data_IF_398697698367
#
_entry.id   IF_398697698367
#
_cell.length_a   1.000
_cell.length_b   1.000
_cell.length_c   1.000
_cell.angle_alpha   90.00
_cell.angle_beta   90.00
_cell.angle_gamma   90.00
#
_symmetry.space_group_name_H-M   'P 1'
#
loop_
_entity.id
_entity.type
_entity.pdbx_description
1 polymer ?
#
# COMPACT_ATOMS: atom_id res chain seq x y z
N UNK A 1 49.02 -18.62 18.86
CA UNK A 1 47.43 -18.13 19.13
C UNK A 1 47.23 -17.10 17.67
N UNK A 2 46.68 -17.20 17.01
CA UNK A 2 46.26 -16.10 16.05
C UNK A 2 44.62 -16.13 16.22
N UNK A 3 43.91 -15.24 17.10
CA UNK A 3 42.77 -15.10 17.49
C UNK A 3 42.12 -14.10 16.31
N UNK A 4 41.59 -15.35 15.21
CA UNK A 4 40.47 -14.96 13.97
C UNK A 4 39.44 -14.24 14.51
N UNK A 5 39.39 -12.98 14.48
CA UNK A 5 38.73 -11.96 14.85
C UNK A 5 36.97 -12.37 13.87
N UNK A 6 35.86 -12.18 15.47
CA UNK A 6 34.40 -12.65 14.83
C UNK A 6 34.38 -12.21 13.57
N UNK A 7 33.67 -12.45 12.48
CA UNK A 7 32.86 -11.96 11.66
C UNK A 7 32.01 -11.20 11.92
N UNK A 8 31.79 -9.67 11.77
CA UNK A 8 30.40 -9.43 12.26
C UNK A 8 29.24 -9.79 11.06
N UNK A 9 28.12 -10.42 11.99
CA UNK A 9 27.13 -11.40 11.13
C UNK A 9 26.77 -9.83 10.47
N UNK A 10 26.75 -9.44 9.40
CA UNK A 10 25.82 -8.62 8.79
C UNK A 10 24.36 -8.58 9.07
N UNK A 11 23.51 -8.17 9.81
CA UNK A 11 22.37 -8.36 10.55
C UNK A 11 21.80 -7.94 8.85
N UNK A 12 21.32 -9.35 8.22
CA UNK A 12 20.56 -9.20 7.02
C UNK A 12 19.25 -8.54 7.45
N UNK A 13 19.22 -7.63 6.82
CA UNK A 13 17.85 -6.39 6.75
C UNK A 13 17.04 -7.31 6.21
N UNK A 14 16.34 -8.38 6.70
CA UNK A 14 15.15 -8.55 6.44
C UNK A 14 14.14 -7.98 5.92
N UNK A 15 13.93 -7.56 4.25
CA UNK A 15 13.08 -6.84 3.55
C UNK A 15 12.07 -6.91 4.36
N UNK A 16 11.60 -6.11 5.48
CA UNK A 16 10.02 -6.45 5.80
C UNK A 16 8.96 -6.27 4.50
N UNK A 17 9.03 -5.91 3.49
CA UNK A 17 8.10 -5.85 2.46
C UNK A 17 8.50 -6.88 1.53
N UNK A 18 9.46 -7.41 1.38
CA UNK A 18 9.65 -8.52 0.51
C UNK A 18 8.94 -9.74 1.15
N UNK A 19 8.74 -10.26 2.38
CA UNK A 19 8.15 -10.79 3.09
C UNK A 19 6.69 -10.40 3.12
N UNK A 20 6.30 -9.49 3.59
CA UNK A 20 4.69 -9.18 2.85
C UNK A 20 4.74 -9.36 1.74
N UNK A 21 5.20 -9.39 0.77
CA UNK A 21 5.02 -9.71 -0.94
C UNK A 21 4.59 -11.06 -0.90
N UNK A 22 5.43 -11.86 -0.20
CA UNK A 22 5.51 -13.07 -0.72
C UNK A 22 4.26 -13.91 0.67
N UNK A 23 3.97 -13.18 1.28
CA UNK A 23 2.94 -13.73 2.20
C UNK A 23 1.40 -13.21 1.51
N UNK A 24 1.48 -11.59 1.03
CA UNK A 24 0.27 -11.46 0.09
C UNK A 24 0.24 -12.74 -1.00
N UNK A 25 1.34 -12.75 -1.94
CA UNK A 25 1.19 -13.72 -3.16
C UNK A 25 0.86 -15.43 -2.47
N UNK A 26 1.52 -15.61 -1.26
CA UNK A 26 1.47 -17.12 -0.87
C UNK A 26 -0.58 -17.45 -0.07
N UNK A 27 -1.44 -16.44 0.09
CA UNK A 27 -2.71 -16.08 0.42
C UNK A 27 -3.52 -15.74 -0.62
N UNK A 28 -3.15 -15.70 -2.09
CA UNK A 28 -3.74 -15.39 -3.27
C UNK A 28 -4.28 -14.06 -2.85
N UNK A 29 -3.96 -12.85 -2.19
CA UNK A 29 -4.16 -12.04 -1.51
C UNK A 29 -3.79 -10.70 -2.90
N UNK A 30 -4.22 -9.40 -2.97
CA UNK A 30 -4.21 -8.66 -4.00
C UNK A 30 -3.79 -7.52 -3.11
N UNK A 31 -3.72 -7.17 -1.95
CA UNK A 31 -3.49 -6.03 -0.58
C UNK A 31 -2.12 -6.29 -0.02
N UNK A 32 -1.24 -5.12 -0.54
CA UNK A 32 -0.26 -5.04 0.39
C UNK A 32 0.08 -3.43 1.17
N UNK A 33 0.20 -4.38 2.02
CA UNK A 33 -0.18 -2.98 3.42
C UNK A 33 1.63 -2.56 3.30
N UNK A 34 1.36 -0.95 3.32
CA UNK A 34 2.47 -0.18 3.41
C UNK A 34 2.61 0.61 4.48
N UNK A 35 3.25 0.69 5.52
CA UNK A 35 3.72 1.95 6.70
C UNK A 35 4.07 3.02 6.20
N UNK A 36 3.23 4.23 6.70
CA UNK A 36 3.27 5.65 6.61
C UNK A 36 4.89 6.00 7.40
N UNK A 37 4.84 5.22 8.14
CA UNK A 37 5.98 5.93 9.40
C UNK A 37 7.31 5.43 8.72
N UNK A 38 7.40 4.32 7.89
CA UNK A 38 8.49 3.26 7.45
C UNK A 38 9.33 4.53 6.11
N UNK A 39 8.09 5.25 5.16
CA UNK A 39 8.26 5.68 4.42
C UNK A 39 8.72 7.45 4.70
N UNK A 40 8.60 7.92 5.58
CA UNK A 40 8.66 8.96 6.36
C UNK A 40 9.91 8.56 6.58
N UNK A 41 10.05 7.72 7.38
CA UNK A 41 12.22 7.48 7.95
C UNK A 41 12.84 7.27 6.91
N UNK A 42 12.32 6.62 5.84
CA UNK A 42 13.29 6.68 4.31
C UNK A 42 13.35 7.70 3.41
N UNK A 43 11.93 8.20 3.22
CA UNK A 43 12.05 9.51 2.02
C UNK A 43 10.73 10.38 2.37
N UNK A 44 10.93 11.37 2.62
CA UNK A 44 9.66 12.51 3.30
C UNK A 44 8.73 12.86 2.16
N UNK A 45 10.09 13.19 1.52
CA UNK A 45 9.14 13.95 0.28
C UNK A 45 7.87 13.10 -0.20
N UNK A 46 8.13 11.63 -0.39
CA UNK A 46 6.97 10.64 -0.98
C UNK A 46 5.73 10.31 0.11
N UNK A 47 6.37 10.79 1.41
CA UNK A 47 5.12 10.70 2.69
C UNK A 47 4.29 11.88 2.40
N UNK A 48 4.69 12.74 2.08
CA UNK A 48 4.42 13.91 1.95
C UNK A 48 3.31 14.45 0.79
N UNK A 49 3.75 13.74 -0.14
CA UNK A 49 3.03 13.42 -1.27
C UNK A 49 1.64 12.69 -1.59
N UNK A 50 1.72 11.49 -0.75
CA UNK A 50 0.80 10.63 -0.34
C UNK A 50 -0.41 11.34 0.38
N UNK A 51 -0.07 12.23 1.23
CA UNK A 51 -0.96 13.08 2.14
C UNK A 51 -2.14 14.19 1.27
N UNK A 52 -1.04 14.92 0.45
CA UNK A 52 -1.63 16.08 -0.31
C UNK A 52 -2.06 15.27 -1.98
N UNK A 53 -1.77 14.30 -2.61
CA UNK A 53 -2.43 13.96 -3.66
C UNK A 53 -2.24 12.43 -3.42
N UNK A 54 -2.94 11.33 -2.64
CA UNK A 54 -3.22 9.99 -2.94
C UNK A 54 -3.25 9.81 -3.77
N UNK A 55 -4.58 10.13 -4.66
CA UNK A 55 -4.63 9.68 -5.70
C UNK A 55 -4.11 9.38 -6.98
N UNK A 56 -2.94 10.12 -7.14
CA UNK A 56 -1.77 10.47 -8.24
C UNK A 56 -0.81 9.42 -7.47
N UNK A 57 -0.32 9.84 -6.32
CA UNK A 57 0.47 8.41 -6.19
C UNK A 57 0.24 7.19 -5.50
N UNK A 58 -0.85 6.88 -4.96
CA UNK A 58 -1.32 5.57 -4.84
C UNK A 58 -1.37 4.73 -6.37
N UNK A 59 -1.72 5.76 -7.30
CA UNK A 59 -1.73 4.59 -8.85
C UNK A 59 -0.55 4.37 -9.17
N UNK A 60 0.79 5.28 -9.28
CA UNK A 60 1.96 5.09 -9.64
C UNK A 60 2.82 3.97 -8.45
N UNK A 61 2.29 3.65 -7.40
CA UNK A 61 2.64 2.75 -6.11
C UNK A 61 1.61 1.94 -6.85
N UNK A 62 0.75 1.33 -6.89
CA UNK A 62 0.35 0.30 -7.40
C UNK A 62 0.94 -0.55 -8.50
N UNK A 63 1.40 0.78 -9.71
CA UNK A 63 1.77 0.45 -10.87
C UNK A 63 3.53 -0.42 -10.42
N UNK A 64 4.13 0.36 -9.52
CA UNK A 64 5.70 -0.12 -9.02
C UNK A 64 5.84 -1.56 -8.43
N UNK A 65 4.08 -1.85 -7.13
CA UNK A 65 3.82 -2.45 -6.90
C UNK A 65 3.60 -3.82 -7.56
N UNK A 66 2.79 -3.79 -8.28
CA UNK A 66 2.73 -4.76 -8.92
C UNK A 66 4.03 -5.09 -10.22
N UNK A 67 4.40 -4.25 -10.93
CA UNK A 67 5.93 -4.87 -11.77
C UNK A 67 6.90 -5.84 -10.74
N UNK A 68 7.01 -5.01 -8.86
CA UNK A 68 7.59 -5.72 -8.74
C UNK A 68 7.33 -6.85 -8.04
N UNK A 69 6.33 -6.94 -7.79
CA UNK A 69 5.50 -8.80 -7.40
C UNK A 69 5.89 -9.48 -8.73
N UNK A 70 5.34 -9.04 -9.79
CA UNK A 70 5.33 -10.08 -10.77
C UNK A 70 7.18 -10.54 -11.07
N UNK A 71 7.78 -9.51 -10.85
CA UNK A 71 9.07 -9.54 -10.81
C UNK A 71 10.22 -10.96 -10.18
N UNK A 72 9.18 -10.58 -8.90
CA UNK A 72 9.25 -12.03 -8.15
C UNK A 72 8.21 -13.25 -8.23
N UNK A 73 7.16 -13.43 -8.77
CA UNK A 73 6.38 -14.29 -8.75
C UNK A 73 5.53 -14.11 -10.52
N UNK A 74 6.09 -14.56 -11.29
CA UNK A 74 5.37 -13.99 -12.75
C UNK A 74 4.56 -14.71 -13.03
N UNK A 75 3.71 -15.39 -12.25
CA UNK A 75 2.68 -16.09 -12.21
C UNK A 75 0.98 -15.58 -11.52
N UNK A 76 1.65 -15.04 -10.96
CA UNK A 76 0.70 -14.02 -10.00
C UNK A 76 0.19 -13.08 -10.85
N UNK A 77 0.59 -12.83 -12.41
CA UNK A 77 -0.86 -12.46 -13.48
C UNK A 77 -1.53 -13.06 -13.89
N UNK A 78 -1.76 -14.46 -13.42
CA UNK A 78 -2.94 -15.21 -14.07
C UNK A 78 -4.36 -15.03 -13.14
N UNK A 79 -4.37 -14.79 -11.64
CA UNK A 79 -4.97 -14.56 -10.85
C UNK A 79 -5.40 -13.50 -10.44
N UNK A 80 -4.56 -12.45 -10.41
CA UNK A 80 -4.62 -10.76 -10.09
C UNK A 80 -4.20 -10.09 -11.27
N UNK A 81 -4.73 -8.80 -11.59
CA UNK A 81 -4.26 -8.27 -12.65
C UNK A 81 -3.23 -7.03 -11.99
N UNK A 82 -3.88 -6.54 -10.58
CA UNK A 82 -3.21 -5.41 -10.31
C UNK A 82 -2.99 -5.80 -8.63
N UNK A 83 -1.93 -5.17 -8.01
CA UNK A 83 -2.13 -5.46 -6.37
C UNK A 83 -2.13 -3.81 -5.93
N UNK A 84 -3.18 -3.60 -4.52
CA UNK A 84 -3.73 -2.39 -4.21
C UNK A 84 -2.58 -1.98 -3.02
N UNK A 85 -2.06 -1.41 -3.13
CA UNK A 85 -1.38 -0.43 -2.26
C UNK A 85 -2.14 -0.16 -0.91
N UNK A 86 -2.27 -0.29 0.53
CA UNK A 86 -2.94 -0.09 1.44
C UNK A 86 -1.71 0.51 2.44
N UNK A 87 -2.32 2.09 2.74
CA UNK A 87 -1.31 2.39 3.91
C UNK A 87 -1.74 2.70 5.23
N UNK A 88 -1.31 2.24 6.00
CA UNK A 88 -1.07 1.57 7.15
C UNK A 88 -0.06 3.39 8.31
N UNK A 89 -0.69 3.64 9.60
CA UNK A 89 0.05 4.21 10.46
C UNK A 89 0.14 5.52 10.18
N UNK A 90 -0.78 6.08 9.62
CA UNK A 90 -0.95 7.18 9.33
C UNK A 90 -0.57 7.98 10.87
N UNK A 91 -0.25 9.23 11.32
CA UNK A 91 0.08 9.51 13.08
C UNK A 91 -1.11 10.05 12.91
N UNK A 92 -1.13 11.38 12.50
CA UNK A 92 -2.47 11.94 12.46
C UNK A 92 -4.08 11.25 12.64
N UNK A 93 -4.65 11.83 13.40
CA UNK A 93 -6.00 11.19 13.44
C UNK A 93 -7.15 12.21 13.40
N UNK A 94 -8.04 12.40 12.38
CA UNK A 94 -8.77 13.36 12.42
C UNK A 94 -10.01 13.33 12.88
N UNK A 95 -10.94 14.05 13.76
CA UNK A 95 -12.19 13.21 14.20
C UNK A 95 -12.83 13.78 13.00
N UNK A 96 -13.89 13.30 12.94
CA UNK A 96 -15.29 13.46 11.77
C UNK A 96 -16.02 14.77 11.90
N UNK A 97 -15.57 15.35 12.93
CA UNK A 97 -16.28 16.67 13.21
C UNK A 97 -15.55 17.73 12.85
N UNK A 98 -14.34 17.46 12.76
CA UNK A 98 -12.98 18.22 12.21
C UNK A 98 -13.23 18.76 10.83
N UNK A 99 -13.30 17.37 10.04
CA UNK A 99 -13.26 17.48 8.65
C UNK A 99 -13.81 18.89 7.69
N UNK A 100 -13.12 19.50 6.99
CA UNK A 100 -13.73 20.77 6.99
C UNK A 100 -13.03 20.95 5.23
N UNK A 101 -12.99 22.02 4.41
CA UNK A 101 -12.32 21.91 2.57
C UNK A 101 -11.24 22.09 2.66
N UNK A 102 -10.30 22.01 3.96
CA UNK A 102 -8.84 21.64 3.73
C UNK A 102 -8.65 20.28 3.56
N UNK A 103 -9.31 19.37 4.14
CA UNK A 103 -9.01 18.03 3.79
C UNK A 103 -9.61 17.80 2.28
N UNK A 104 -10.19 18.14 1.71
CA UNK A 104 -10.60 17.62 0.20
C UNK A 104 -9.55 17.42 -0.43
N UNK A 105 -9.80 15.94 -1.39
CA UNK A 105 -8.50 15.17 -2.15
C UNK A 105 -7.28 15.00 -1.53
N UNK A 106 -7.36 15.01 -0.13
CA UNK A 106 -6.16 14.61 0.42
C UNK A 106 -6.37 12.92 1.31
N UNK A 107 -5.49 12.72 1.74
CA UNK A 107 -5.55 11.85 2.56
C UNK A 107 -5.87 11.90 3.99
N UNK A 108 -6.73 11.47 4.50
CA UNK A 108 -7.01 11.00 6.46
C UNK A 108 -7.67 9.99 6.57
N UNK A 109 -7.38 9.81 7.92
CA UNK A 109 -7.65 8.88 8.77
C UNK A 109 -7.92 9.22 10.29
N UNK A 110 -9.39 8.56 9.85
CA UNK A 110 -10.90 8.75 10.62
C UNK A 110 -11.01 7.75 11.62
N UNK A 111 -11.73 8.09 12.50
CA UNK A 111 -12.00 6.98 13.78
C UNK A 111 -13.65 7.40 13.93
N UNK A 112 -14.42 6.09 14.02
CA UNK A 112 -16.08 6.38 13.59
C UNK A 112 -16.66 4.91 14.26
N UNK A 113 -17.75 4.83 14.62
CA UNK A 113 -18.47 3.61 14.87
C UNK A 113 -19.41 3.13 13.41
N UNK A 114 -19.94 1.96 12.87
CA UNK A 114 -20.68 1.76 11.96
C UNK A 114 -21.76 1.88 12.15
N UNK A 115 -22.78 2.51 12.10
CA UNK A 115 -24.31 2.13 12.14
C UNK A 115 -24.75 1.49 11.29
N UNK A 116 -24.69 1.53 9.81
CA UNK A 116 -25.47 0.93 8.82
C UNK A 116 -24.35 0.64 7.88
N UNK A 117 -24.76 -0.57 6.75
CA UNK A 117 -24.09 -0.57 6.11
C UNK A 117 -25.18 -1.47 4.91
N UNK A 118 -24.68 -0.97 3.64
CA UNK A 118 -25.41 -1.41 2.53
C UNK A 118 -25.03 -2.80 2.24
N UNK A 119 -26.02 -3.78 1.63
CA UNK A 119 -25.55 -4.97 0.94
C UNK A 119 -24.54 -4.72 -0.15
N UNK A 120 -23.88 -5.82 -0.57
CA UNK A 120 -22.66 -5.68 -1.56
C UNK A 120 -23.28 -5.49 -3.02
N UNK A 121 -23.04 -4.82 -3.73
CA UNK A 121 -23.17 -4.64 -4.97
C UNK A 121 -21.91 -4.78 -6.02
N UNK A 122 -21.80 -5.39 -7.23
CA UNK A 122 -20.55 -5.45 -8.21
C UNK A 122 -20.95 -3.95 -8.57
N UNK A 123 -19.95 -2.97 -8.77
CA UNK A 123 -19.86 -2.03 -9.65
C UNK A 123 -19.16 -2.11 -10.48
N UNK A 124 -19.24 -1.53 -12.30
CA UNK A 124 -19.35 -1.44 -13.02
C UNK A 124 -17.81 -0.97 -13.23
N UNK A 125 -16.12 -1.75 -14.13
CA UNK A 125 -14.96 -1.35 -13.67
C UNK A 125 -14.92 -0.31 -14.92
N UNK A 126 -15.21 -1.80 -16.07
CA UNK A 126 -14.84 -0.78 -17.54
C UNK A 126 -16.15 -1.04 -18.43
N UNK A 127 -16.21 -0.19 -19.27
CA UNK A 127 -17.46 0.09 -19.97
C UNK A 127 -17.08 -0.60 -21.45
N UNK A 128 -17.75 -1.40 -21.99
CA UNK A 128 -17.36 -1.90 -23.58
C UNK A 128 -18.40 -1.27 -24.25
N UNK A 129 -18.87 -0.80 -25.22
CA UNK A 129 -20.29 -0.09 -25.93
C UNK A 129 -19.72 -0.67 -27.40
N UNK A 130 -20.44 -1.31 -27.94
CA UNK A 130 -20.88 -1.66 -29.51
C UNK A 130 -21.42 -0.20 -30.05
N UNK A 131 -20.32 0.06 -31.69
CA UNK A 131 -21.19 0.47 -32.44
C UNK A 131 -22.31 0.21 -32.89
N UNK A 132 -23.26 0.97 -33.06
CA UNK A 132 -24.39 1.09 -34.36
C UNK A 132 -23.94 0.74 -35.43
#
# INVERSE_FOLDING_TARGET
>A
EQSGRPKKRKKKKNALYEMRIRSMCASNACSLEVSYLHLMSREPTLAIWIVDAPRDVLDVLRETATRHTLRLFPGFATIHDEVHVRIADIPILDSLRDLRRSHLDCLVKVNGVVTRRSAVYPQLKMAYYDCI
#
